data_IF_809754452304
#
_entry.id   IF_809754452304
#
_cell.length_a   1.000
_cell.length_b   1.000
_cell.length_c   1.000
_cell.angle_alpha   90.00
_cell.angle_beta   90.00
_cell.angle_gamma   90.00
#
_symmetry.space_group_name_H-M   'P 1'
#
loop_
_entity.id
_entity.type
_entity.pdbx_description
1 polymer ?
#
# COMPACT_ATOMS: atom_id res chain seq x y z
N UNK A 1 14.33 0.95 -6.67
CA UNK A 1 13.74 1.48 -5.88
C UNK A 1 12.98 1.73 -7.06
N UNK A 2 11.32 1.79 -6.10
CA UNK A 2 10.24 2.47 -7.10
C UNK A 2 9.53 3.51 -5.96
N UNK A 3 9.51 4.11 -7.17
CA UNK A 3 9.04 5.88 -6.74
C UNK A 3 7.77 5.94 -6.73
N UNK A 4 6.93 6.00 -5.92
CA UNK A 4 5.30 6.07 -5.72
C UNK A 4 5.27 7.75 -5.24
N UNK A 5 4.20 7.99 -5.99
CA UNK A 5 3.31 9.12 -5.14
C UNK A 5 2.48 9.36 -4.01
N UNK A 6 2.65 10.53 -3.41
CA UNK A 6 2.32 10.62 -2.03
C UNK A 6 0.64 10.24 -2.59
N UNK A 7 -0.26 11.04 -3.57
CA UNK A 7 -1.53 11.03 -3.91
C UNK A 7 -2.20 9.54 -3.52
N UNK A 8 -1.45 8.99 -5.05
CA UNK A 8 -1.56 7.75 -5.03
C UNK A 8 -1.95 6.60 -3.48
N UNK A 9 -0.82 6.88 -2.74
CA UNK A 9 -0.93 6.12 -1.71
C UNK A 9 -2.28 6.44 -0.45
N UNK A 10 -1.99 7.80 -0.64
CA UNK A 10 -3.29 7.70 0.41
C UNK A 10 -5.06 7.40 -0.40
N UNK A 11 -4.92 7.15 -1.78
CA UNK A 11 -5.75 6.66 -2.24
C UNK A 11 -6.20 5.21 -2.16
N UNK A 12 -4.96 4.54 -2.32
CA UNK A 12 -4.62 3.18 -2.04
C UNK A 12 -5.08 3.13 -0.31
N UNK A 13 -4.39 3.42 0.41
CA UNK A 13 -5.21 3.14 2.10
C UNK A 13 -6.13 3.42 2.22
N UNK A 14 -7.05 4.26 1.53
CA UNK A 14 -8.38 4.60 1.93
C UNK A 14 -8.97 3.27 0.72
N UNK A 15 -8.81 3.01 -0.13
CA UNK A 15 -9.39 1.75 -0.89
C UNK A 15 -9.43 0.42 0.10
N UNK A 16 -8.27 0.12 0.61
CA UNK A 16 -7.94 -1.11 1.42
C UNK A 16 -8.43 -1.28 2.71
N UNK A 17 -8.39 0.17 3.07
CA UNK A 17 -9.07 -0.15 4.37
C UNK A 17 -10.61 -0.32 3.90
N UNK A 18 -11.15 0.28 2.52
CA UNK A 18 -12.91 0.19 2.71
C UNK A 18 -13.07 -1.24 1.90
N UNK A 19 -12.00 -2.03 1.35
CA UNK A 19 -12.39 -3.46 0.62
C UNK A 19 -11.79 -4.38 1.24
N UNK A 20 -10.63 -4.47 1.82
CA UNK A 20 -9.96 -5.29 2.31
C UNK A 20 -9.82 -5.59 3.86
N UNK A 21 -10.43 -4.12 4.34
CA UNK A 21 -10.66 -4.06 5.96
C UNK A 21 -9.13 -3.75 6.36
N UNK A 22 -8.08 -3.99 5.36
CA UNK A 22 -7.03 -3.40 6.06
C UNK A 22 -6.62 -1.79 6.23
N UNK A 23 -6.55 -1.50 7.73
CA UNK A 23 -6.25 -0.06 7.79
C UNK A 23 -4.83 0.72 8.23
N UNK A 24 -3.91 0.60 7.49
CA UNK A 24 -2.45 0.91 7.45
C UNK A 24 -2.19 2.13 7.40
N UNK A 25 -1.06 2.67 7.64
CA UNK A 25 -0.21 3.73 7.86
C UNK A 25 0.44 4.06 6.17
N UNK A 26 1.03 5.34 6.43
CA UNK A 26 1.34 5.62 4.70
C UNK A 26 2.56 5.06 4.12
N UNK A 27 3.55 4.75 4.96
CA UNK A 27 4.52 4.05 4.85
C UNK A 27 4.24 2.30 4.27
N UNK A 28 3.04 1.83 4.91
CA UNK A 28 2.82 0.46 4.79
C UNK A 28 2.28 0.74 3.11
N UNK A 29 1.24 2.08 3.22
CA UNK A 29 0.42 2.18 2.09
C UNK A 29 1.77 2.08 0.35
N UNK A 30 2.39 2.89 0.90
CA UNK A 30 3.92 3.17 -0.31
C UNK A 30 4.43 1.82 -0.30
N UNK A 31 4.71 0.89 0.47
CA UNK A 31 5.02 -0.84 0.05
C UNK A 31 3.92 -1.22 -0.48
N UNK A 32 2.93 -1.56 -0.29
CA UNK A 32 2.23 -2.23 -0.89
C UNK A 32 2.12 -1.47 -2.48
N UNK A 33 1.93 0.13 -2.54
CA UNK A 33 2.12 0.29 -3.95
C UNK A 33 2.93 -0.38 -4.73
N UNK A 34 3.93 -0.19 -4.31
CA UNK A 34 5.33 -0.59 -5.06
C UNK A 34 5.60 -2.23 -5.44
N UNK A 35 4.92 -2.97 -4.53
CA UNK A 35 4.94 -4.30 -4.96
C UNK A 35 3.91 -4.17 -6.14
N UNK A 36 2.30 -3.63 -6.01
CA UNK A 36 1.50 -3.64 -6.65
C UNK A 36 1.90 -3.31 -8.27
N UNK A 37 2.92 -2.12 -8.65
CA UNK A 37 3.94 -1.69 -9.36
C UNK A 37 4.73 -2.73 -9.90
N UNK A 38 5.47 -3.20 -8.75
CA UNK A 38 6.06 -4.61 -9.41
C UNK A 38 5.80 -5.88 -9.60
N UNK A 39 4.43 -6.14 -9.16
CA UNK A 39 4.02 -7.14 -9.88
C UNK A 39 3.16 -7.14 -11.50
N UNK A 40 3.44 -6.29 -11.82
CA UNK A 40 3.25 -5.94 -13.05
C UNK A 40 4.33 -6.53 -14.54
N UNK A 41 5.08 -6.93 -13.98
CA UNK A 41 6.53 -7.17 -14.33
C UNK A 41 6.85 -8.83 -14.31
N UNK A 42 5.63 -9.51 -13.72
CA UNK A 42 5.94 -10.79 -13.51
C UNK A 42 4.36 -11.76 -13.74
N UNK A 43 4.77 -12.86 -13.84
CA UNK A 43 3.29 -13.44 -14.38
C UNK A 43 3.12 -14.06 -12.94
N UNK A 44 1.35 -14.54 -12.86
CA UNK A 44 1.00 -15.00 -11.65
C UNK A 44 2.02 -16.74 -10.82
N UNK A 45 2.73 -16.60 -11.35
CA UNK A 45 3.51 -18.03 -10.44
C UNK A 45 4.77 -17.31 -9.67
N UNK A 46 4.75 -15.66 -9.44
CA UNK A 46 5.77 -15.06 -8.22
C UNK A 46 5.16 -14.51 -7.10
N UNK A 47 5.29 -14.89 -6.22
CA UNK A 47 4.94 -14.27 -5.07
C UNK A 47 5.89 -12.73 -4.78
N UNK A 48 5.19 -12.12 -4.40
CA UNK A 48 5.70 -10.87 -4.08
C UNK A 48 5.04 -10.10 -2.20
N UNK A 49 6.54 -10.10 -1.51
CA UNK A 49 6.14 -10.06 -0.43
C UNK A 49 6.47 -8.24 0.45
N UNK A 50 5.98 -8.01 1.26
CA UNK A 50 5.88 -6.41 1.53
C UNK A 50 5.63 -6.79 2.98
N UNK A 51 6.29 -5.06 3.41
CA UNK A 51 5.76 -5.06 5.21
C UNK A 51 4.55 -4.28 5.35
N UNK A 52 3.70 -4.09 6.39
CA UNK A 52 3.04 -3.04 6.66
C UNK A 52 3.83 -2.52 8.18
N UNK A 53 4.51 -1.45 8.27
CA UNK A 53 5.31 -1.35 9.32
C UNK A 53 3.78 -0.80 10.79
N UNK A 54 2.99 -0.19 10.14
CA UNK A 54 2.29 0.73 10.86
C UNK A 54 0.82 0.53 10.91
N UNK A 55 -0.12 0.96 11.95
CA UNK A 55 -1.41 0.96 11.26
C UNK A 55 -1.78 2.04 11.04
N UNK A 56 -3.29 2.67 10.33
CA UNK A 56 -3.42 3.72 9.81
C UNK A 56 -4.05 4.45 11.27
N UNK A 57 -4.38 3.90 12.43
CA UNK A 57 -4.76 4.82 13.44
C UNK A 57 -4.28 6.28 14.10
N UNK A 58 -3.23 6.07 13.55
CA UNK A 58 -2.39 7.50 13.88
C UNK A 58 -2.78 8.57 12.76
N UNK A 59 -3.25 8.36 11.49
CA UNK A 59 -3.62 9.04 10.24
C UNK A 59 -4.97 9.17 10.19
N UNK A 60 -5.60 9.37 10.87
CA UNK A 60 -6.81 9.46 11.16
C UNK A 60 -7.25 11.05 9.97
N UNK A 61 -7.11 11.95 10.68
CA UNK A 61 -7.05 13.11 10.35
C UNK A 61 -6.29 13.57 8.67
N UNK A 62 -5.36 12.90 8.79
CA UNK A 62 -4.33 12.95 7.79
C UNK A 62 -4.71 11.74 6.10
N UNK A 63 -5.34 11.18 6.72
CA UNK A 63 -5.57 9.78 5.59
C UNK A 63 -6.54 10.93 4.29
#
# INVERSE_FOLDING_TARGET
MISVKFEDVRELIKLLAKTEGILVGLSSGANILAALKLSTKFDNSINIVTVAPDSGRSYMEKL
#
